data_IF_234994184288
#
_entry.id   IF_234994184288
#
_cell.length_a   1.000
_cell.length_b   1.000
_cell.length_c   1.000
_cell.angle_alpha   90.00
_cell.angle_beta   90.00
_cell.angle_gamma   90.00
#
_symmetry.space_group_name_H-M   'P 1'
#
loop_
_entity.id
_entity.type
_entity.pdbx_description
1 polymer ?
#
# COMPACT_ATOMS: atom_id res chain seq x y z
N UNK A 1 -9.69 -2.08 -18.02
CA UNK A 1 -9.01 -2.93 -17.00
C UNK A 1 -9.43 -2.11 -15.53
N UNK A 2 -9.58 -2.71 -14.31
CA UNK A 2 -9.39 -2.63 -13.18
C UNK A 2 -8.87 -3.55 -12.23
N UNK A 3 -7.56 -3.02 -11.48
CA UNK A 3 -7.03 -4.29 -10.66
C UNK A 3 -6.85 -3.61 -9.54
N UNK A 4 -7.80 -4.21 -8.25
CA UNK A 4 -7.65 -4.58 -7.37
C UNK A 4 -6.66 -4.91 -5.80
N UNK A 5 -5.87 -4.60 -5.65
CA UNK A 5 -4.76 -5.34 -4.42
C UNK A 5 -5.34 -5.04 -3.17
N UNK A 6 -5.56 -5.78 -2.64
CA UNK A 6 -5.48 -6.26 -1.33
C UNK A 6 -3.98 -6.60 -0.27
N UNK A 7 -4.12 -5.56 0.64
CA UNK A 7 -3.16 -5.53 1.80
C UNK A 7 -3.74 -5.57 2.69
N UNK A 8 -2.63 -6.55 4.18
CA UNK A 8 -3.01 -6.37 5.49
C UNK A 8 -2.49 -4.83 5.91
N UNK A 9 -2.98 -4.31 7.14
CA UNK A 9 -2.52 -2.95 7.95
C UNK A 9 -1.25 -3.63 8.70
N UNK A 10 -0.31 -2.99 8.73
CA UNK A 10 0.77 -2.83 9.99
C UNK A 10 -0.03 -2.49 11.45
N UNK A 11 0.31 -3.21 12.40
CA UNK A 11 0.28 -3.02 13.87
C UNK A 11 0.83 -1.78 14.45
N UNK A 12 2.17 -1.18 14.14
CA UNK A 12 2.60 0.04 14.47
C UNK A 12 1.92 1.08 13.53
N UNK A 13 1.59 2.55 13.79
CA UNK A 13 1.34 3.74 13.15
C UNK A 13 2.37 4.51 13.40
N UNK A 14 2.63 5.58 12.22
CA UNK A 14 3.70 6.42 12.43
C UNK A 14 3.19 8.12 11.80
N UNK A 15 3.19 9.03 12.63
CA UNK A 15 2.83 10.02 12.16
C UNK A 15 3.26 10.92 11.15
N UNK A 16 4.68 10.25 10.38
CA UNK A 16 5.26 10.73 9.20
C UNK A 16 4.58 11.34 7.76
N UNK A 17 3.10 10.15 7.40
CA UNK A 17 2.26 11.07 6.69
C UNK A 17 2.91 10.17 5.16
N UNK A 18 2.80 11.23 4.34
CA UNK A 18 2.82 10.55 2.81
C UNK A 18 3.56 12.52 1.98
N UNK A 19 4.68 12.18 1.34
CA UNK A 19 5.33 13.16 0.93
C UNK A 19 4.60 14.00 -0.09
N UNK A 20 3.50 13.44 -1.05
CA UNK A 20 2.59 14.18 -1.67
C UNK A 20 1.22 14.03 -1.12
N UNK A 21 0.50 14.65 -0.44
CA UNK A 21 -1.30 14.60 -0.40
C UNK A 21 -1.84 15.34 -1.31
N UNK A 22 -3.01 14.79 -1.40
CA UNK A 22 -3.89 15.90 -1.53
C UNK A 22 -4.59 16.52 -1.13
N UNK A 23 -5.30 18.15 -1.51
CA UNK A 23 -5.64 19.49 -0.84
C UNK A 23 -6.96 18.44 0.40
N UNK A 24 -7.37 17.30 -0.29
CA UNK A 24 -8.30 17.09 0.66
C UNK A 24 -8.00 15.44 1.10
N UNK A 25 -7.94 14.56 2.08
CA UNK A 25 -8.14 13.64 1.80
C UNK A 25 -9.59 12.75 1.81
N UNK A 26 -9.48 11.65 1.47
CA UNK A 26 -10.87 10.49 1.37
C UNK A 26 -11.45 10.47 2.32
N UNK A 27 -12.95 10.07 2.56
CA UNK A 27 -13.26 9.45 3.47
C UNK A 27 -13.55 7.83 3.15
N UNK A 28 -13.44 7.04 4.57
CA UNK A 28 -13.69 5.59 4.44
C UNK A 28 -14.59 4.95 4.40
N UNK A 29 -14.92 4.72 3.41
CA UNK A 29 -16.11 3.81 2.45
C UNK A 29 -17.34 3.02 3.72
N UNK A 30 -16.89 3.14 4.41
CA UNK A 30 -18.16 2.25 5.53
C UNK A 30 -18.08 3.06 6.86
N UNK A 31 -18.78 3.98 6.83
CA UNK A 31 -18.75 4.87 8.15
C UNK A 31 -19.75 4.23 8.76
N UNK A 32 -21.05 4.11 8.92
CA UNK A 32 -21.89 3.43 9.56
C UNK A 32 -21.41 2.03 10.63
N UNK A 33 -20.34 1.08 9.49
CA UNK A 33 -20.02 -0.23 10.24
C UNK A 33 -18.68 0.45 11.18
N UNK A 34 -17.89 1.27 10.60
CA UNK A 34 -16.57 1.80 11.44
C UNK A 34 -17.05 2.03 12.80
N UNK A 35 -18.55 2.96 12.63
CA UNK A 35 -18.53 3.47 13.66
C UNK A 35 -19.65 2.22 15.06
N UNK A 36 -20.01 1.66 14.47
CA UNK A 36 -20.67 0.28 15.12
C UNK A 36 -18.98 -0.37 15.98
N UNK A 37 -18.24 -0.35 15.11
CA UNK A 37 -17.01 -1.32 15.40
C UNK A 37 -16.31 -0.23 16.71
N UNK A 38 -16.26 1.08 16.26
CA UNK A 38 -15.83 2.05 17.28
C UNK A 38 -16.34 2.06 18.42
N UNK A 39 -17.70 1.92 18.62
CA UNK A 39 -18.55 1.82 19.93
C UNK A 39 -18.28 0.82 20.47
N UNK A 40 -18.02 -0.67 19.90
CA UNK A 40 -18.29 -1.31 21.02
C UNK A 40 -16.76 -1.31 21.60
N UNK A 41 -15.69 -1.08 20.29
CA UNK A 41 -14.39 -0.72 21.01
C UNK A 41 -13.89 0.41 22.31
N UNK A 42 -14.66 1.04 22.38
CA UNK A 42 -14.50 2.31 23.04
C UNK A 42 -14.99 1.83 24.43
N UNK A 43 -16.12 0.99 24.42
CA UNK A 43 -17.10 -0.02 25.83
C UNK A 43 -16.15 -1.06 26.51
N UNK A 44 -14.94 -1.24 26.05
CA UNK A 44 -13.83 -2.47 26.34
C UNK A 44 -13.11 -1.70 27.22
N UNK A 45 -13.17 -2.03 28.51
CA UNK A 45 -12.03 -1.87 29.64
C UNK A 45 -10.63 -2.25 29.17
N UNK A 46 -9.47 -1.43 29.96
CA UNK A 46 -7.94 -2.04 29.57
C UNK A 46 -7.71 -3.53 29.74
N UNK A 47 -8.40 -3.96 30.81
CA UNK A 47 -7.70 -5.31 31.18
C UNK A 47 -8.50 -6.32 29.81
N UNK A 48 -9.89 -6.13 29.20
CA UNK A 48 -10.50 -6.66 28.05
C UNK A 48 -9.69 -6.19 26.87
N UNK A 49 -9.15 -4.87 26.69
CA UNK A 49 -8.72 -4.85 25.18
C UNK A 49 -7.29 -5.46 25.44
N UNK A 50 -6.34 -5.85 26.58
CA UNK A 50 -4.83 -6.55 26.77
C UNK A 50 -5.66 -8.00 26.50
N UNK A 51 -6.32 -8.45 27.29
CA UNK A 51 -7.22 -10.12 26.50
C UNK A 51 -7.66 -10.38 25.59
N UNK A 52 -8.07 -9.75 24.73
CA UNK A 52 -8.71 -9.50 23.46
C UNK A 52 -7.54 -9.60 22.37
N UNK A 53 -6.62 -8.49 22.33
CA UNK A 53 -5.48 -8.41 21.74
C UNK A 53 -4.07 -9.53 21.86
N UNK A 54 -4.46 -9.88 22.82
CA UNK A 54 -2.70 -10.41 23.21
C UNK A 54 -2.14 -9.33 23.19
N UNK A 55 -1.94 -8.60 24.02
CA UNK A 55 -1.10 -7.87 23.95
C UNK A 55 -0.31 -7.17 25.10
N UNK A 56 0.70 -5.94 25.34
CA UNK A 56 1.38 -6.17 26.74
C UNK A 56 0.88 -4.98 26.63
N UNK A 57 0.59 -4.78 28.62
CA UNK A 57 -0.26 -3.70 29.51
C UNK A 57 0.03 -2.09 29.01
N UNK A 58 1.31 -1.64 28.51
CA UNK A 58 1.34 -0.75 27.95
C UNK A 58 0.82 -0.32 26.51
N UNK A 59 0.56 -1.07 25.73
CA UNK A 59 -0.02 -0.96 24.56
C UNK A 59 -1.88 -1.10 24.40
N UNK A 60 -1.86 -1.94 25.69
CA UNK A 60 -3.78 -1.81 26.09
C UNK A 60 -4.11 -0.60 27.05
N UNK A 61 -2.80 -0.01 27.44
CA UNK A 61 -3.08 1.60 28.03
C UNK A 61 -3.29 2.18 27.08
N UNK A 62 -1.98 2.49 25.82
CA UNK A 62 -2.55 3.25 24.81
C UNK A 62 -3.51 3.21 23.86
N UNK A 63 -3.84 2.09 23.58
CA UNK A 63 -5.34 1.90 23.33
C UNK A 63 -6.58 2.32 23.59
N UNK A 64 -6.71 1.67 24.87
CA UNK A 64 -7.78 2.70 25.45
C UNK A 64 -7.91 3.77 25.68
N UNK A 65 -6.62 4.43 25.91
CA UNK A 65 -6.68 6.13 25.82
C UNK A 65 -7.30 6.57 24.33
N UNK A 66 -6.29 6.03 23.04
CA UNK A 66 -6.84 5.99 21.75
C UNK A 66 -8.10 5.95 21.95
N UNK A 67 -8.90 5.44 21.92
CA UNK A 67 -10.58 4.91 21.92
C UNK A 67 -11.61 6.03 22.56
N UNK A 68 -10.79 6.53 24.33
CA UNK A 68 -11.41 7.44 24.56
C UNK A 68 -10.96 8.93 24.21
N UNK A 69 -10.04 8.90 23.72
CA UNK A 69 -9.49 10.38 23.07
C UNK A 69 -10.40 10.57 21.78
N UNK A 70 -10.51 9.47 21.42
CA UNK A 70 -11.17 9.22 19.46
C UNK A 70 -11.34 10.51 18.96
N UNK A 71 -12.42 11.45 19.31
CA UNK A 71 -13.13 12.19 18.73
C UNK A 71 -12.08 13.88 18.91
N UNK A 72 -11.23 13.50 19.60
CA UNK A 72 -9.66 14.59 19.79
C UNK A 72 -8.81 14.24 18.76
N UNK A 73 -8.71 13.12 18.86
CA UNK A 73 -7.52 12.56 18.09
C UNK A 73 -7.24 13.44 16.74
N UNK A 74 -6.21 13.11 15.94
CA UNK A 74 -5.51 13.87 14.77
C UNK A 74 -5.82 12.90 13.90
N UNK A 75 -6.15 13.23 12.11
CA UNK A 75 -6.17 12.12 11.23
C UNK A 75 -5.03 12.15 10.89
N UNK A 76 -4.80 10.94 9.64
CA UNK A 76 -3.71 10.80 9.44
C UNK A 76 -4.29 9.88 7.67
N UNK A 77 -3.67 10.03 6.54
CA UNK A 77 -3.83 9.47 5.58
C UNK A 77 -3.15 8.10 5.68
N UNK A 78 -4.33 7.28 5.64
CA UNK A 78 -3.89 5.32 5.76
C UNK A 78 -2.69 4.82 4.86
N UNK A 79 -2.38 5.35 4.05
CA UNK A 79 -1.30 4.99 3.56
C UNK A 79 0.47 5.42 3.97
N UNK A 80 0.56 6.75 4.47
CA UNK A 80 1.03 7.23 5.56
C UNK A 80 1.27 6.66 6.62
N UNK A 81 0.06 5.99 6.94
CA UNK A 81 0.10 6.28 8.45
C UNK A 81 0.56 4.92 9.00
N UNK A 82 0.38 3.62 8.14
CA UNK A 82 0.64 2.43 8.71
C UNK A 82 2.59 2.29 8.48
N UNK A 83 3.00 1.54 9.74
CA UNK A 83 4.63 1.46 10.03
C UNK A 83 4.89 -0.25 10.21
N UNK A 84 5.05 -0.56 9.12
CA UNK A 84 5.69 -2.23 9.25
C UNK A 84 6.16 -2.50 7.76
N UNK A 85 6.73 -3.82 7.91
CA UNK A 85 7.74 -4.42 6.75
C UNK A 85 6.82 -4.27 5.44
N UNK A 86 5.66 -4.73 5.35
CA UNK A 86 4.58 -3.94 4.07
C UNK A 86 4.64 -3.08 3.74
N UNK A 87 4.49 -1.98 4.26
CA UNK A 87 4.52 -0.89 4.29
C UNK A 87 5.86 -0.03 3.97
N UNK A 88 6.78 -0.41 4.38
CA UNK A 88 8.02 -0.17 4.36
C UNK A 88 8.58 -0.34 2.86
N UNK A 89 7.99 -1.26 2.41
CA UNK A 89 8.59 -2.36 1.06
C UNK A 89 7.24 -1.52 0.35
N UNK A 90 6.13 -1.45 0.30
CA UNK A 90 5.46 -0.82 -0.76
C UNK A 90 5.83 0.71 -0.29
N UNK A 91 6.37 1.42 -0.05
CA UNK A 91 7.16 2.72 0.01
C UNK A 91 6.44 3.94 -0.36
N UNK A 92 5.33 3.77 -0.06
CA UNK A 92 4.34 4.93 -0.83
C UNK A 92 4.78 6.30 0.03
N UNK A 93 5.20 6.46 1.14
CA UNK A 93 5.38 7.79 1.94
C UNK A 93 6.69 8.42 0.95
N UNK A 94 7.49 7.66 0.31
CA UNK A 94 8.82 8.36 -0.59
C UNK A 94 8.28 8.46 -2.36
N UNK A 95 7.35 7.84 -2.90
CA UNK A 95 6.79 7.92 -3.82
C UNK A 95 6.56 9.12 -4.76
N UNK A 96 6.76 9.54 -6.09
CA UNK A 96 5.77 10.78 -6.70
C UNK A 96 4.48 10.68 -6.24
N UNK A 97 4.29 11.88 -6.95
CA UNK A 97 2.23 11.86 -6.53
C UNK A 97 1.46 11.40 -7.76
N UNK A 98 2.22 10.69 -8.54
CA UNK A 98 1.43 10.02 -9.92
C UNK A 98 1.41 8.19 -9.28
N UNK A 99 2.63 7.97 -8.76
CA UNK A 99 2.52 6.53 -8.19
C UNK A 99 1.61 6.41 -7.15
N UNK A 100 1.30 7.56 -6.24
CA UNK A 100 0.47 7.56 -5.00
C UNK A 100 -0.85 7.65 -5.56
N UNK A 101 -1.31 8.38 -6.42
CA UNK A 101 -2.59 8.11 -7.12
C UNK A 101 -2.97 7.00 -7.87
N UNK A 102 -1.84 6.71 -8.28
CA UNK A 102 -2.55 5.04 -9.37
C UNK A 102 -2.53 4.17 -7.77
N UNK A 103 -1.47 4.36 -6.79
CA UNK A 103 -2.10 3.42 -5.47
C UNK A 103 -3.15 3.85 -4.86
N UNK A 104 -4.09 5.30 -4.87
CA UNK A 104 -5.20 5.58 -4.22
C UNK A 104 -5.97 4.60 -5.10
N UNK A 105 -6.05 4.71 -6.50
CA UNK A 105 -6.90 3.83 -7.22
C UNK A 105 -6.80 2.63 -7.18
N UNK A 106 -5.88 1.69 -7.04
CA UNK A 106 -5.64 0.49 -7.01
C UNK A 106 -5.59 -0.25 -5.78
N UNK A 107 -4.97 0.05 -4.36
CA UNK A 107 -4.57 -0.55 -3.21
C UNK A 107 -5.51 -0.24 -2.19
N UNK A 108 -6.57 -1.38 -1.92
CA UNK A 108 -7.31 -1.63 -0.90
C UNK A 108 -6.79 -2.09 0.81
N UNK A 109 -6.53 -1.79 1.68
CA UNK A 109 -6.08 -1.75 2.85
C UNK A 109 -7.07 -2.48 3.80
N UNK A 110 -7.10 -3.76 3.91
CA UNK A 110 -7.72 -4.48 4.78
C UNK A 110 -7.58 -3.79 6.52
N UNK A 111 -8.92 -3.56 7.25
CA UNK A 111 -8.58 -3.23 8.67
C UNK A 111 -9.95 -3.48 9.35
N UNK A 112 -9.53 -3.71 10.99
CA UNK A 112 -10.13 -4.48 11.92
C UNK A 112 -11.10 -3.51 12.36
N UNK A 113 -10.93 -2.13 12.06
CA UNK A 113 -11.78 -0.77 12.69
C UNK A 113 -12.31 -0.26 11.46
N UNK A 114 -11.93 0.05 9.98
CA UNK A 114 -12.85 0.35 8.90
C UNK A 114 -13.07 -0.43 7.70
N UNK A 115 -12.96 -1.79 7.99
CA UNK A 115 -12.98 -2.84 7.06
C UNK A 115 -12.25 -2.77 5.99
N UNK A 116 -12.04 -1.49 4.78
CA UNK A 116 -11.54 -1.57 4.32
C UNK A 116 -11.27 0.18 3.55
N UNK A 117 -9.63 0.36 3.01
CA UNK A 117 -9.18 1.66 3.13
C UNK A 117 -8.67 2.25 1.86
N UNK A 118 -8.36 3.20 1.28
CA UNK A 118 -7.67 3.24 0.23
C UNK A 118 -6.52 4.36 0.89
N UNK A 119 -5.56 4.35 0.09
CA UNK A 119 -4.33 5.18 0.73
C UNK A 119 -4.51 6.66 1.43
N UNK A 120 -5.39 7.26 0.68
CA UNK A 120 -5.97 8.89 0.78
C UNK A 120 -6.91 9.14 2.27
N UNK A 121 -7.22 7.68 2.52
CA UNK A 121 -8.88 7.49 3.10
C UNK A 121 -8.10 8.37 4.94
N UNK A 122 -8.93 9.57 5.40
CA UNK A 122 -8.53 9.31 6.19
C UNK A 122 -8.61 8.31 7.69
N UNK A 123 -7.44 8.04 8.57
CA UNK A 123 -7.78 7.23 10.04
C UNK A 123 -6.84 7.74 10.87
N UNK A 124 -7.64 7.60 11.95
CA UNK A 124 -6.98 7.95 13.64
C UNK A 124 -6.02 6.80 14.38
N UNK A 125 -5.30 7.22 14.92
CA UNK A 125 -4.47 6.42 15.77
C UNK A 125 -5.82 4.87 16.53
N UNK A 126 -5.32 4.09 15.81
CA UNK A 126 -6.16 2.60 16.67
C UNK A 126 -4.94 1.24 16.72
N UNK A 127 -5.60 0.23 17.08
CA UNK A 127 -5.06 -1.43 16.92
C UNK A 127 -6.55 -1.84 17.34
N UNK A 128 -6.61 -2.82 16.43
CA UNK A 128 -7.53 -3.48 16.44
C UNK A 128 -7.28 -4.53 15.26
N UNK A 129 -6.47 -5.59 15.46
CA UNK A 129 -6.78 -7.07 14.25
C UNK A 129 -7.47 -7.76 13.98
N UNK A 130 -7.13 -7.92 12.66
CA UNK A 130 -8.85 -8.56 12.17
C UNK A 130 -9.73 -9.72 12.55
N UNK A 131 -8.49 -10.77 13.51
CA UNK A 131 -8.86 -12.01 14.02
C UNK A 131 -9.47 -11.69 15.56
N UNK A 132 -9.32 -10.30 15.75
CA UNK A 132 -10.40 -10.03 17.20
C UNK A 132 -11.42 -11.20 17.63
N UNK A 133 -11.75 -11.34 18.44
CA UNK A 133 -13.21 -11.81 18.80
C UNK A 133 -13.94 -10.69 19.94
N UNK A 134 -14.17 -10.25 18.83
CA UNK A 134 -15.31 -8.17 19.23
C UNK A 134 -16.72 -8.88 18.28
N UNK A 135 -17.85 -8.79 19.07
CA UNK A 135 -18.88 -9.08 18.54
C UNK A 135 -19.69 -7.71 18.85
N UNK A 136 -20.21 -7.42 17.78
CA UNK A 136 -20.20 -5.62 17.32
C UNK A 136 -21.80 -6.05 16.78
N UNK A 137 -22.47 -6.98 16.84
CA UNK A 137 -23.99 -7.39 16.26
C UNK A 137 -24.68 -7.83 16.89
N UNK A 138 -24.24 -8.91 18.05
CA UNK A 138 -25.06 -9.95 18.43
C UNK A 138 -24.89 -11.61 18.06
N UNK A 139 -24.00 -10.97 16.52
CA UNK A 139 -24.29 -12.62 15.58
C UNK A 139 -22.92 -13.21 15.30
N UNK A 140 -22.21 -12.10 15.32
CA UNK A 140 -21.15 -12.21 14.86
C UNK A 140 -19.87 -13.16 15.59
N UNK A 141 -18.68 -13.63 15.55
CA UNK A 141 -17.83 -14.56 16.29
C UNK A 141 -16.44 -13.93 16.09
N UNK A 142 -16.37 -13.24 15.49
CA UNK A 142 -14.85 -12.77 15.07
C UNK A 142 -15.27 -11.32 14.34
N UNK A 143 -14.18 -10.05 14.26
CA UNK A 143 -14.31 -8.87 13.37
C UNK A 143 -14.33 -9.31 11.70
N UNK A 144 -13.71 -10.78 11.43
CA UNK A 144 -13.81 -11.20 9.95
C UNK A 144 -15.00 -11.20 9.48
N UNK A 145 -15.69 -11.86 10.34
CA UNK A 145 -17.51 -12.63 10.42
C UNK A 145 -18.10 -11.13 10.47
N UNK A 146 -17.92 -10.44 10.81
CA UNK A 146 -18.88 -8.81 10.76
C UNK A 146 -18.62 -8.47 9.77
N UNK A 147 -17.13 -8.18 9.27
CA UNK A 147 -16.53 -7.36 7.88
C UNK A 147 -17.08 -7.74 6.39
N UNK A 148 -17.74 -9.71 6.94
CA UNK A 148 -17.08 -9.75 5.53
C UNK A 148 -18.08 -9.96 4.59
N UNK A 149 -19.48 -9.59 4.88
CA UNK A 149 -20.48 -8.88 3.93
C UNK A 149 -20.39 -7.48 3.50
N UNK A 150 -19.76 -6.64 4.16
CA UNK A 150 -19.64 -5.43 4.14
C UNK A 150 -18.77 -5.00 2.97
N UNK A 151 -17.29 -5.95 3.11
CA UNK A 151 -16.10 -5.93 2.34
C UNK A 151 -16.42 -6.35 1.10
N UNK A 152 -16.76 -7.30 1.02
CA UNK A 152 -17.20 -7.75 -0.30
C UNK A 152 -18.18 -6.69 -1.43
N UNK A 153 -19.20 -5.98 -0.17
CA UNK A 153 -20.16 -5.09 -1.30
C UNK A 153 -18.94 -4.10 -1.22
N UNK A 154 -18.75 -3.62 -0.60
CA UNK A 154 -17.44 -2.32 -1.00
C UNK A 154 -16.71 -2.50 -2.27
N UNK A 155 -15.95 -3.63 -2.64
CA UNK A 155 -15.60 -4.01 -3.97
C UNK A 155 -16.09 -4.03 -4.61
N UNK A 156 -17.12 -4.76 -4.61
CA UNK A 156 -18.03 -5.00 -5.91
C UNK A 156 -18.66 -3.79 -6.78
N UNK A 157 -18.97 -2.63 -4.92
CA UNK A 157 -19.22 -1.35 -5.78
C UNK A 157 -18.38 -0.58 -6.87
N UNK A 158 -17.09 -0.60 -6.51
CA UNK A 158 -15.64 -0.15 -7.05
C UNK A 158 -15.45 -1.19 -8.22
N UNK A 159 -15.99 -2.36 -8.65
CA UNK A 159 -15.72 -3.17 -9.80
C UNK A 159 -17.01 -2.86 -10.52
N UNK A 160 -18.04 -2.22 -10.28
CA UNK A 160 -19.40 -1.95 -11.06
C UNK A 160 -19.06 -0.28 -11.52
N UNK A 161 -18.15 0.17 -10.54
CA UNK A 161 -18.06 1.58 -11.22
C UNK A 161 -16.90 1.51 -12.81
N UNK A 162 -16.37 0.49 -12.67
CA UNK A 162 -15.72 0.33 -13.64
C UNK A 162 -15.93 0.46 -14.96
N UNK A 163 -15.48 0.88 -16.21
CA UNK A 163 -16.09 1.46 -17.55
C UNK A 163 -16.20 -0.13 -17.92
N UNK A 164 -17.34 -0.11 -18.70
CA UNK A 164 -18.14 -1.28 -19.31
C UNK A 164 -17.27 -2.61 -19.88
N UNK A 165 -16.88 -3.69 -19.73
CA UNK A 165 -16.32 -4.18 -20.42
C UNK A 165 -14.51 -4.48 -20.17
N UNK A 166 -14.60 -3.59 -19.23
CA UNK A 166 -13.40 -3.66 -18.40
C UNK A 166 -12.51 -5.23 -18.03
N UNK A 167 -11.91 -5.77 -17.64
CA UNK A 167 -11.67 -6.77 -17.35
C UNK A 167 -11.35 -6.35 -15.78
N UNK A 168 -11.47 -7.31 -14.75
CA UNK A 168 -12.13 -7.17 -13.60
C UNK A 168 -10.59 -8.13 -12.61
N UNK A 169 -9.43 -7.23 -12.00
CA UNK A 169 -9.02 -8.52 -11.44
C UNK A 169 -8.99 -7.89 -9.89
N UNK A 170 -8.84 -8.80 -9.06
CA UNK A 170 -8.60 -8.63 -7.48
C UNK A 170 -6.99 -9.57 -7.30
N UNK A 171 -6.28 -8.58 -7.18
CA UNK A 171 -5.03 -9.73 -6.27
C UNK A 171 -5.07 -9.49 -4.90
N UNK A 172 -5.14 -10.72 -4.33
CA UNK A 172 -4.89 -10.90 -2.51
C UNK A 172 -3.52 -10.97 -2.38
N UNK A 173 -2.71 -9.94 -2.04
CA UNK A 173 -1.71 -10.15 -1.33
C UNK A 173 -1.89 -9.72 0.20
N UNK A 174 -2.75 -10.13 1.14
CA UNK A 174 -3.41 -9.96 2.49
C UNK A 174 -2.60 -11.32 3.01
N UNK A 175 -2.75 -10.97 4.30
CA UNK A 175 -2.80 -12.43 5.03
C UNK A 175 -3.44 -12.94 5.20
N UNK A 176 -3.99 -13.88 5.35
CA UNK A 176 -4.77 -15.32 5.49
C UNK A 176 -5.99 -14.87 6.67
N UNK A 177 -5.29 -14.02 8.30
CA UNK A 177 -6.10 -13.39 8.90
C UNK A 177 -7.17 -12.09 8.15
N UNK A 178 -6.43 -11.25 7.54
CA UNK A 178 -7.32 -10.04 6.86
C UNK A 178 -7.92 -10.75 5.73
N UNK A 179 -7.68 -11.54 5.07
CA UNK A 179 -8.43 -11.84 3.39
C UNK A 179 -9.64 -12.66 4.53
N UNK A 180 -9.33 -13.31 5.14
CA UNK A 180 -10.69 -14.01 5.98
C UNK A 180 -12.29 -12.90 6.07
N UNK A 181 -11.86 -11.39 6.20
CA UNK A 181 -12.45 -10.28 6.31
C UNK A 181 -13.80 -10.24 4.87
N UNK A 182 -13.22 -11.13 3.80
CA UNK A 182 -13.64 -10.79 2.37
C UNK A 182 -14.24 -11.98 1.80
N UNK A 183 -15.56 -12.00 1.37
CA UNK A 183 -16.25 -12.84 0.99
C UNK A 183 -15.86 -13.13 -0.65
N UNK A 184 -14.86 -14.24 -1.27
CA UNK A 184 -14.00 -13.92 -2.26
C UNK A 184 -15.53 -15.08 -3.29
N UNK A 185 -16.02 -15.39 -2.59
CA UNK A 185 -17.52 -16.29 -3.33
C UNK A 185 -18.69 -14.95 -3.80
N UNK A 186 -18.84 -13.95 -3.14
CA UNK A 186 -19.81 -13.50 -3.09
C UNK A 186 -19.17 -12.07 -4.01
N UNK A 187 -18.08 -11.91 -4.37
CA UNK A 187 -17.65 -11.13 -5.56
C UNK A 187 -18.70 -11.06 -6.93
N UNK A 188 -18.39 -10.39 -7.51
CA UNK A 188 -18.81 -10.56 -8.88
C UNK A 188 -18.23 -11.46 -9.80
N UNK A 189 -19.20 -12.44 -10.81
CA UNK A 189 -18.57 -13.09 -11.28
C UNK A 189 -17.75 -12.86 -12.48
N UNK A 190 -17.57 -11.80 -12.74
CA UNK A 190 -16.51 -11.22 -13.61
C UNK A 190 -15.55 -11.14 -13.31
N UNK A 191 -15.23 -10.93 -12.15
CA UNK A 191 -13.90 -10.56 -11.09
C UNK A 191 -13.28 -11.99 -10.82
N UNK A 192 -11.94 -11.59 -12.07
CA UNK A 192 -11.17 -12.88 -11.34
C UNK A 192 -10.00 -12.61 -9.86
N UNK A 193 -10.12 -13.49 -9.37
CA UNK A 193 -9.60 -13.78 -8.23
C UNK A 193 -8.30 -14.08 -8.59
N UNK A 194 -6.88 -13.70 -8.13
CA UNK A 194 -5.81 -14.22 -7.90
C UNK A 194 -4.48 -13.67 -6.43
N UNK A 195 -4.25 -14.83 -5.70
CA UNK A 195 -4.14 -14.65 -4.35
C UNK A 195 -2.30 -15.50 -4.15
N UNK A 196 -1.68 -14.39 -4.18
CA UNK A 196 -0.13 -14.46 -4.04
C UNK A 196 0.45 -15.15 -3.03
N UNK A 197 0.85 -16.18 -2.79
CA UNK A 197 1.71 -16.91 -1.97
C UNK A 197 3.28 -16.69 -1.60
N UNK A 198 4.15 -16.45 -0.58
CA UNK A 198 5.22 -16.25 -0.79
C UNK A 198 6.00 -16.87 0.00
N UNK A 199 6.76 -17.75 0.00
CA UNK A 199 7.35 -18.90 0.67
C UNK A 199 8.43 -18.71 1.01
N UNK A 200 8.95 -18.38 2.29
CA UNK A 200 10.13 -18.14 3.32
C UNK A 200 9.93 -18.51 4.63
N UNK A 201 11.21 -18.52 5.01
CA UNK A 201 11.21 -19.56 6.78
C UNK A 201 10.82 -17.89 7.97
N UNK A 202 10.36 -16.95 7.16
CA UNK A 202 10.59 -15.68 8.33
C UNK A 202 8.82 -14.74 7.37
N UNK A 203 8.41 -14.73 8.15
CA UNK A 203 7.15 -14.05 8.44
C UNK A 203 7.55 -12.40 8.03
N UNK A 204 8.42 -12.04 8.76
CA UNK A 204 8.92 -10.47 7.96
C UNK A 204 9.00 -10.56 6.32
N UNK A 205 9.86 -11.12 5.71
CA UNK A 205 10.07 -11.50 4.74
C UNK A 205 8.75 -11.36 3.77
N UNK A 206 7.83 -12.20 3.90
CA UNK A 206 6.91 -12.49 3.66
C UNK A 206 5.85 -11.21 3.60
N UNK A 207 5.90 -10.97 4.42
CA UNK A 207 5.13 -9.29 5.27
C UNK A 207 5.85 -7.83 3.71
N UNK A 208 7.22 -8.15 3.73
CA UNK A 208 7.87 -7.47 2.79
C UNK A 208 7.31 -7.43 1.47
N UNK A 209 7.05 -8.83 1.00
CA UNK A 209 6.93 -9.22 -0.34
C UNK A 209 5.73 -8.96 -0.67
N UNK A 210 4.59 -8.71 0.10
CA UNK A 210 2.88 -8.09 0.24
C UNK A 210 3.23 -7.07 -0.33
N UNK A 211 3.87 -6.13 0.63
CA UNK A 211 4.08 -5.00 0.08
C UNK A 211 4.75 -4.64 -1.17
N UNK A 212 5.78 -5.37 -1.51
CA UNK A 212 6.96 -4.66 -2.67
C UNK A 212 5.90 -5.36 -3.72
N UNK A 213 4.98 -6.58 -4.18
CA UNK A 213 4.39 -6.74 -4.95
C UNK A 213 3.04 -5.83 -5.09
N UNK A 214 2.68 -5.07 -4.39
CA UNK A 214 1.66 -3.79 -4.20
C UNK A 214 2.62 -2.70 -4.98
N UNK A 215 3.56 -2.40 -4.54
CA UNK A 215 4.69 -1.27 -5.20
C UNK A 215 4.65 -1.82 -6.58
N UNK A 216 5.07 -2.95 -7.25
CA UNK A 216 5.20 -3.25 -8.17
C UNK A 216 3.82 -2.84 -9.32
N UNK A 217 3.01 -3.39 -8.67
CA UNK A 217 2.16 -3.31 -9.96
C UNK A 217 1.62 -1.81 -9.79
N UNK A 218 1.83 -0.57 -8.81
CA UNK A 218 1.61 0.44 -8.92
C UNK A 218 2.81 1.09 -9.89
N UNK A 219 3.92 0.62 -9.45
CA UNK A 219 5.10 1.41 -10.19
C UNK A 219 5.71 0.86 -11.83
N UNK A 220 5.37 -0.27 -11.84
CA UNK A 220 5.35 -0.65 -13.20
C UNK A 220 3.99 -0.99 -13.97
N UNK A 221 2.85 -0.31 -13.31
CA UNK A 221 1.64 -0.44 -13.87
C UNK A 221 0.92 -1.70 -14.33
N UNK A 222 1.21 -2.60 -13.66
CA UNK A 222 0.92 -3.92 -13.88
C UNK A 222 -0.58 -4.44 -14.42
N UNK A 223 -0.92 -4.75 -15.13
CA UNK A 223 -2.40 -5.17 -16.23
C UNK A 223 -2.72 -6.09 -15.82
N UNK A 224 -2.15 -7.35 -16.27
CA UNK A 224 -2.63 -8.23 -16.49
C UNK A 224 -2.12 -9.33 -15.49
N UNK A 225 -2.33 -10.65 -15.43
CA UNK A 225 -2.29 -11.68 -14.25
C UNK A 225 -0.60 -11.82 -14.76
N UNK A 226 -0.92 -12.39 -15.92
CA UNK A 226 1.20 -12.77 -16.37
C UNK A 226 1.82 -11.55 -16.07
N UNK A 227 1.48 -10.41 -15.59
CA UNK A 227 2.44 -9.21 -15.59
C UNK A 227 3.00 -9.50 -13.70
N UNK A 228 1.98 -10.23 -12.94
CA UNK A 228 2.07 -10.46 -11.72
C UNK A 228 3.73 -11.54 -11.22
N UNK A 229 3.83 -12.33 -12.76
CA UNK A 229 4.93 -13.20 -12.54
C UNK A 229 6.24 -12.79 -12.29
N UNK A 230 6.37 -11.10 -12.81
CA UNK A 230 7.29 -10.38 -13.41
C UNK A 230 7.95 -9.55 -11.96
N UNK A 231 6.92 -10.22 -11.07
CA UNK A 231 7.67 -9.94 -9.22
C UNK A 231 8.87 -10.31 -8.96
N UNK A 232 10.05 -9.66 -8.98
CA UNK A 232 11.30 -9.94 -8.00
C UNK A 232 11.43 -9.62 -6.57
N UNK A 233 11.28 -8.70 -6.72
CA UNK A 233 11.04 -7.72 -4.98
C UNK A 233 12.07 -7.01 -5.40
N UNK A 234 12.90 -6.36 -4.58
CA UNK A 234 14.09 -4.85 -4.52
C UNK A 234 15.13 -5.20 -5.08
N UNK A 235 15.70 -6.83 -4.17
CA UNK A 235 16.99 -7.13 -4.24
C UNK A 235 17.16 -7.54 -5.66
N UNK A 236 15.89 -8.49 -6.06
CA UNK A 236 16.05 -9.46 -7.20
C UNK A 236 15.65 -10.46 -6.03
N UNK A 237 15.11 -10.76 -4.90
CA UNK A 237 15.44 -12.01 -3.87
C UNK A 237 13.90 -13.01 -4.48
N UNK A 238 12.92 -12.37 -5.07
CA UNK A 238 12.07 -13.42 -5.03
C UNK A 238 11.62 -13.86 -6.92
N UNK A 239 11.76 -15.10 -7.14
CA UNK A 239 11.06 -15.83 -7.97
C UNK A 239 10.00 -16.10 -8.30
N UNK A 240 8.93 -16.00 -9.37
CA UNK A 240 7.82 -16.90 -9.48
C UNK A 240 8.19 -18.41 -9.92
N UNK A 241 7.37 -19.49 -8.91
CA UNK A 241 7.89 -21.02 -8.88
C UNK A 241 6.85 -21.40 -9.38
N UNK A 242 5.69 -20.97 -9.89
CA UNK A 242 4.56 -22.08 -10.21
C UNK A 242 2.95 -21.65 -10.02
N UNK A 243 1.96 -21.74 -10.42
CA UNK A 243 0.58 -21.59 -10.82
C UNK A 243 0.11 -22.72 -10.13
N UNK A 244 -1.27 -22.74 -9.30
CA UNK A 244 -2.53 -23.07 -9.35
C UNK A 244 -3.72 -22.95 -9.36
N UNK A 245 -4.38 -23.63 -9.38
CA UNK A 245 -6.08 -23.39 -9.83
C UNK A 245 -6.67 -23.93 -8.54
N UNK A 246 -7.62 -23.13 -7.21
CA UNK A 246 -8.07 -23.47 -6.24
C UNK A 246 -9.44 -22.94 -6.57
N UNK A 247 -10.79 -24.28 -5.68
CA UNK A 247 -12.02 -23.39 -4.88
C UNK A 247 -11.57 -21.83 -4.11
N UNK A 248 -12.46 -21.12 -4.67
CA UNK A 248 -12.35 -19.72 -3.46
C UNK A 248 -12.45 -20.08 -2.09
N UNK A 249 -13.47 -20.80 -1.79
CA UNK A 249 -13.79 -21.34 -0.69
C UNK A 249 -13.81 -23.26 -0.84
N UNK A 250 -13.81 -23.44 0.91
CA UNK A 250 -14.45 -25.13 0.70
C UNK A 250 -15.81 -25.03 -0.21
N UNK A 251 -15.81 -25.87 -0.83
CA UNK A 251 -17.10 -26.03 -1.73
C UNK A 251 -17.54 -25.12 -2.64
N UNK A 252 -16.69 -24.15 -2.57
CA UNK A 252 -17.15 -23.13 -4.08
C UNK A 252 -16.98 -23.86 -4.94
N UNK A 253 -17.70 -23.60 -6.35
CA UNK A 253 -17.28 -23.73 -7.60
C UNK A 253 -16.70 -22.43 -8.41
N UNK A 254 -16.32 -21.64 -7.68
CA UNK A 254 -15.58 -20.43 -8.38
C UNK A 254 -14.17 -20.83 -7.68
N UNK A 255 -13.37 -20.34 -9.22
CA UNK A 255 -12.06 -20.67 -9.04
C UNK A 255 -11.08 -19.25 -8.49
N UNK A 256 -9.98 -19.79 -8.18
CA UNK A 256 -8.97 -18.57 -7.93
C UNK A 256 -7.36 -18.81 -8.09
N UNK A 257 -6.44 -18.67 -9.28
CA UNK A 257 -5.16 -18.81 -9.23
C UNK A 257 -4.80 -18.32 -8.24
N UNK A 258 -3.33 -19.25 -7.90
CA UNK A 258 -2.70 -19.18 -6.64
C UNK A 258 -1.18 -19.05 -7.19
N UNK A 259 -0.61 -17.46 -7.25
CA UNK A 259 0.97 -17.08 -8.01
C UNK A 259 1.92 -17.77 -6.41
N UNK A 260 2.83 -18.77 -7.02
CA UNK A 260 3.84 -19.17 -5.81
C UNK A 260 4.83 -18.09 -6.04
N UNK A 261 5.23 -17.51 -4.98
CA UNK A 261 6.86 -16.31 -5.06
C UNK A 261 7.98 -17.86 -3.97
N UNK A 262 8.88 -17.76 -4.21
CA UNK A 262 9.94 -18.13 -3.63
C UNK A 262 11.49 -17.23 -3.09
N UNK A 263 11.78 -16.73 -1.90
CA UNK A 263 12.82 -16.01 -1.41
C UNK A 263 14.25 -16.74 -2.02
N UNK A 264 14.97 -16.75 -2.78
CA UNK A 264 15.94 -16.90 -3.44
C UNK A 264 17.52 -16.38 -2.17
N UNK A 265 18.34 -16.60 -2.42
CA UNK A 265 19.57 -15.84 -1.97
C UNK A 265 19.90 -14.63 -2.52
N UNK A 266 19.74 -13.46 -2.12
CA UNK A 266 20.05 -12.16 -2.42
C UNK A 266 21.57 -12.05 -3.50
N UNK A 267 21.77 -12.00 -4.39
CA UNK A 267 22.67 -12.02 -4.80
C UNK A 267 23.66 -10.75 -4.57
N UNK A 268 25.06 -11.06 -3.81
CA UNK A 268 25.68 -10.04 -3.21
C UNK A 268 25.57 -8.52 -3.67
N UNK A 269 25.05 -7.28 -3.00
CA UNK A 269 25.01 -6.09 -3.26
C UNK A 269 26.71 -5.86 -3.83
N UNK A 270 27.19 -5.91 -5.30
CA UNK A 270 28.29 -5.21 -5.53
C UNK A 270 28.52 -4.06 -4.93
N UNK A 271 29.38 -4.34 -4.24
CA UNK A 271 29.94 -2.74 -3.43
C UNK A 271 30.38 -1.96 -4.70
N UNK A 272 29.46 -1.31 -5.81
CA UNK A 272 30.32 -0.57 -7.04
C UNK A 272 31.42 0.42 -6.48
N UNK A 273 32.34 0.31 -6.29
CA UNK A 273 33.80 0.90 -7.44
C UNK A 273 33.61 2.50 -6.49
N UNK A 274 34.22 2.92 -5.50
CA UNK A 274 35.60 4.51 -5.27
C UNK A 274 35.50 4.32 -6.33
N UNK A 275 35.32 5.43 -7.31
CA UNK A 275 35.42 6.08 -8.25
C UNK A 275 37.28 5.91 -8.73
N UNK A 276 36.98 5.10 -9.92
CA UNK A 276 38.23 5.24 -11.12
C UNK A 276 38.70 6.37 -11.08
N UNK A 277 39.84 7.00 -11.01
CA UNK A 277 40.18 8.21 -11.09
C UNK A 277 40.81 7.93 -13.02
N UNK A 278 40.07 9.10 -13.36
CA UNK A 278 40.87 9.11 -15.15
C UNK A 278 42.44 9.07 -15.19
N UNK A 279 43.12 8.65 -15.97
CA UNK A 279 44.40 8.38 -16.44
C UNK A 279 44.83 9.98 -16.75
N UNK A 280 45.75 10.62 -16.13
CA UNK A 280 46.52 11.75 -16.18
C UNK A 280 47.25 11.30 -17.68
N UNK A 281 46.83 11.58 -18.97
CA UNK A 281 47.39 11.80 -20.48
C UNK A 281 49.34 12.60 -19.91
N UNK A 282 50.53 12.03 -20.21
CA UNK A 282 51.76 12.97 -20.29
C UNK A 282 51.72 13.22 -21.97
N UNK A 283 52.12 14.68 -21.87
CA UNK A 283 52.61 15.53 -23.25
C UNK A 283 53.02 16.67 -23.02
N UNK A 284 54.51 16.42 -22.77
CA UNK A 284 55.28 17.98 -22.66
C UNK A 284 55.57 18.08 -24.15
N UNK A 285 54.93 19.70 -24.40
CA UNK A 285 56.63 20.54 -25.05
C UNK A 285 56.15 21.52 -26.19
N UNK A 286 56.07 22.71 -26.22
CA UNK A 286 56.06 23.90 -26.56
C UNK A 286 56.25 24.02 -28.52
N UNK A 287 55.91 25.72 -28.55
CA UNK A 287 55.42 26.06 -29.96
C UNK A 287 54.71 27.24 -30.01
N UNK A 288 55.40 28.82 -29.86
CA UNK A 288 54.96 29.89 -30.36
C UNK A 288 54.18 30.61 -30.99
N UNK A 289 53.79 32.02 -31.15
CA UNK A 289 53.30 32.55 -31.72
C UNK A 289 51.81 32.79 -32.12
N UNK A 290 51.25 34.16 -31.56
CA UNK A 290 50.82 35.76 -32.37
C UNK A 290 49.72 35.49 -33.35
N UNK A 291 48.46 35.91 -33.10
CA UNK A 291 48.29 37.82 -32.95
C UNK A 291 47.11 38.02 -32.73
N UNK A 292 46.91 39.13 -32.37
CA UNK A 292 45.75 40.28 -32.30
C UNK A 292 44.30 39.95 -32.81
N UNK A 293 42.72 40.41 -32.28
CA UNK A 293 42.88 41.98 -32.11
C UNK A 293 41.41 41.97 -31.80
N UNK A 294 41.33 43.10 -30.75
CA UNK A 294 40.03 42.94 -30.14
C UNK A 294 39.23 44.43 -30.86
N UNK A 295 38.05 44.92 -30.63
CA UNK A 295 36.97 45.10 -29.52
C UNK A 295 35.53 45.04 -29.66
N UNK A 296 34.37 45.60 -28.50
CA UNK A 296 33.48 45.99 -28.36
C UNK A 296 32.49 46.35 -28.45
N UNK A 297 31.01 46.29 -27.92
CA UNK A 297 30.34 47.68 -27.30
C UNK A 297 28.98 47.32 -28.02
N UNK A 298 27.83 47.41 -27.20
CA UNK A 298 26.57 47.71 -26.15
C UNK A 298 26.26 48.97 -26.84
N UNK A 299 25.20 49.50 -27.29
CA UNK A 299 24.26 50.21 -27.30
C UNK A 299 22.27 50.20 -27.69
N UNK A 300 21.91 49.91 -26.59
CA UNK A 300 20.83 51.18 -25.92
C UNK A 300 19.67 51.73 -26.61
N UNK A 301 18.68 50.66 -26.16
CA UNK A 301 17.39 51.36 -26.07
C UNK A 301 16.44 52.80 -26.53
N UNK A 302 15.91 52.97 -26.83
CA UNK A 302 14.19 53.42 -27.27
C UNK A 302 12.96 52.64 -27.10
N UNK A 303 12.23 52.74 -26.52
CA UNK A 303 11.84 53.68 -25.56
C UNK A 303 10.33 53.91 -25.60
N UNK A 304 9.48 54.16 -24.67
CA UNK A 304 8.12 54.88 -23.86
C UNK A 304 6.88 54.30 -24.79
N UNK A 305 5.28 54.08 -24.68
CA UNK A 305 4.63 54.47 -23.22
C UNK A 305 3.43 53.83 -23.32
N UNK A 306 2.94 54.23 -22.16
CA UNK A 306 1.44 53.75 -22.00
C UNK A 306 0.57 54.26 -22.49
N UNK A 307 -0.62 53.65 -22.79
CA UNK A 307 -2.27 54.08 -23.27
C UNK A 307 -2.93 53.62 -22.36
N UNK A 308 -3.75 54.22 -21.34
CA UNK A 308 -5.06 53.71 -20.75
C UNK A 308 -6.36 53.54 -21.45
N UNK A 309 -6.96 52.14 -22.28
CA UNK A 309 -8.36 51.82 -21.78
C UNK A 309 -8.49 50.67 -21.63
#
# INVERSE_FOLDING_TARGET
MVLLLLLSPAKALSSSGLKSVPARLTSPVLPAQHAAVLRNARALTKAQIKSLMSISDDLASLNHQRYAAWDKAQTMACGGAFDGPAFKAMNLKDMDKKHIEAAQERVRVLSGLYGVLKPYDEIKPYRLEMGTKLDVNGTNKTLADYWRPHVVQALNDEFRAAPKGAQKILVNAASQEYAAAVDFDALSSDVEVVTCEFKTNASVYAKQARGGICRFCVTEQVETIDGLRGFTGDEGEWKFTGEREEPLSKGSQRIQRILSFERGATAPKNKGNKKAKAPEAAGAGAGAQQEEDEPAKKRARTGSQKSKK
#
